data_IF_990093536229
#
_entry.id   IF_990093536229
#
_cell.length_a   1.000
_cell.length_b   1.000
_cell.length_c   1.000
_cell.angle_alpha   90.00
_cell.angle_beta   90.00
_cell.angle_gamma   90.00
#
_symmetry.space_group_name_H-M   'P 1'
#
loop_
_entity.id
_entity.type
_entity.pdbx_description
1 polymer ?
#
# COMPACT_ATOMS: atom_id res chain seq x y z
N UNK A 1 35.97 55.55 16.83
CA UNK A 1 36.58 54.10 17.26
C UNK A 1 35.27 53.23 17.66
N UNK A 2 34.62 53.61 18.37
CA UNK A 2 33.65 52.82 19.44
C UNK A 2 32.03 52.53 18.53
N UNK A 3 32.00 52.95 17.61
CA UNK A 3 31.07 53.01 16.26
C UNK A 3 31.03 51.19 15.96
N UNK A 4 32.44 51.33 15.39
CA UNK A 4 33.13 49.65 14.80
C UNK A 4 32.86 48.62 15.69
N UNK A 5 32.90 48.72 16.97
CA UNK A 5 32.68 47.77 17.86
C UNK A 5 31.48 47.44 18.12
N UNK A 6 30.40 48.13 18.23
CA UNK A 6 29.22 47.85 18.22
C UNK A 6 28.32 46.93 17.36
N UNK A 7 28.60 47.50 15.91
CA UNK A 7 28.01 46.97 14.75
C UNK A 7 28.83 45.36 14.47
N UNK A 8 30.19 45.16 15.11
CA UNK A 8 30.60 43.89 15.05
C UNK A 8 29.83 42.99 15.93
N UNK A 9 29.89 43.45 17.29
CA UNK A 9 29.27 42.11 17.98
C UNK A 9 27.63 41.88 18.00
N UNK A 10 27.19 43.20 17.11
CA UNK A 10 25.54 42.78 16.47
C UNK A 10 25.60 41.66 15.86
N UNK A 11 26.61 41.74 14.73
CA UNK A 11 26.52 40.60 13.43
C UNK A 11 26.99 39.23 14.31
N UNK A 12 28.01 39.26 15.02
CA UNK A 12 28.24 37.82 15.44
C UNK A 12 26.99 37.06 16.50
N UNK A 13 26.60 38.15 17.12
CA UNK A 13 24.96 37.60 17.60
C UNK A 13 24.44 36.99 16.80
N UNK A 14 23.84 37.66 15.64
CA UNK A 14 22.55 37.03 14.32
C UNK A 14 23.47 35.70 13.95
N UNK A 15 24.74 36.15 13.97
CA UNK A 15 25.35 34.70 13.09
C UNK A 15 25.20 33.35 13.81
N UNK A 16 25.51 33.72 14.98
CA UNK A 16 25.42 32.41 16.41
C UNK A 16 23.90 32.72 16.38
N UNK A 17 23.08 32.79 16.49
CA UNK A 17 21.43 32.75 16.49
C UNK A 17 21.27 32.40 15.22
N UNK A 18 21.36 32.37 14.11
CA UNK A 18 21.35 31.79 12.91
C UNK A 18 21.95 30.32 13.15
N UNK A 19 23.04 29.83 13.38
CA UNK A 19 23.98 28.63 13.65
C UNK A 19 22.77 27.54 14.21
N UNK A 20 22.47 28.32 15.68
CA UNK A 20 21.66 27.48 16.78
C UNK A 20 20.39 27.14 15.66
N UNK A 21 19.60 27.74 14.82
CA UNK A 21 18.70 27.67 14.40
C UNK A 21 18.76 26.27 13.36
N UNK A 22 19.51 26.32 12.61
CA UNK A 22 20.28 24.99 11.91
C UNK A 22 20.39 23.61 12.40
N UNK A 23 20.54 23.76 13.75
CA UNK A 23 20.85 22.31 14.67
C UNK A 23 19.17 21.43 15.18
N UNK A 24 18.18 22.25 14.80
CA UNK A 24 16.90 21.39 14.86
C UNK A 24 16.84 21.36 13.61
N UNK A 25 17.48 19.87 13.76
CA UNK A 25 17.42 18.80 12.04
C UNK A 25 15.55 18.32 12.23
N UNK A 26 15.70 18.07 11.03
CA UNK A 26 13.88 17.71 11.06
C UNK A 26 13.86 16.15 11.93
N UNK A 27 13.93 15.88 12.87
CA UNK A 27 13.61 14.71 13.60
C UNK A 27 12.47 13.92 13.13
N UNK A 28 12.67 12.85 12.06
CA UNK A 28 12.28 11.99 11.59
C UNK A 28 11.38 10.97 12.41
N UNK A 29 9.72 11.51 12.52
CA UNK A 29 9.09 10.68 13.46
C UNK A 29 8.65 9.38 12.32
N UNK A 30 10.00 8.55 12.74
CA UNK A 30 8.99 7.19 12.41
C UNK A 30 7.43 6.66 13.32
N UNK A 31 6.85 6.03 12.53
CA UNK A 31 5.81 5.71 12.91
C UNK A 31 6.06 4.06 13.68
N UNK A 32 6.37 4.12 14.87
CA UNK A 32 6.33 3.07 15.53
C UNK A 32 5.17 1.71 16.01
N UNK A 33 5.52 0.83 15.71
CA UNK A 33 4.47 -0.54 15.54
C UNK A 33 4.86 -1.97 14.86
N UNK A 34 4.21 -2.83 14.53
CA UNK A 34 4.63 -3.63 13.96
C UNK A 34 4.72 -3.36 11.97
N UNK A 35 5.81 -3.83 11.58
CA UNK A 35 6.13 -3.49 10.19
C UNK A 35 6.80 -4.53 9.35
N UNK A 36 5.98 -5.44 8.15
CA UNK A 36 5.98 -6.15 7.72
C UNK A 36 7.03 -5.60 6.74
N UNK A 37 7.94 -6.87 5.97
CA UNK A 37 9.23 -6.49 5.78
C UNK A 37 8.83 -6.70 4.21
N UNK A 38 7.47 -6.69 4.02
CA UNK A 38 6.47 -6.46 2.26
C UNK A 38 5.65 -5.57 2.25
N UNK A 39 5.19 -4.67 1.07
CA UNK A 39 4.56 -4.21 1.31
C UNK A 39 2.77 -4.89 0.20
N UNK A 40 3.57 -6.40 -0.24
CA UNK A 40 2.66 -6.71 -0.81
C UNK A 40 3.00 -8.72 -0.88
N UNK A 41 2.05 -9.56 -0.11
CA UNK A 41 2.13 -10.77 0.52
C UNK A 41 2.00 -11.78 -1.00
N UNK A 42 2.91 -12.12 -1.63
CA UNK A 42 2.53 -12.92 -3.31
C UNK A 42 2.63 -14.76 -2.66
N UNK A 43 2.08 -15.24 -2.79
CA UNK A 43 1.33 -16.84 -2.45
C UNK A 43 1.06 -17.69 -3.74
N UNK A 44 2.71 -18.48 -3.73
CA UNK A 44 3.08 -19.12 -5.06
C UNK A 44 1.85 -20.37 -4.96
N UNK A 45 1.39 -20.65 -5.84
CA UNK A 45 0.44 -22.08 -5.51
C UNK A 45 1.54 -23.06 -5.78
N UNK A 46 2.45 -23.08 -6.73
CA UNK A 46 3.71 -23.96 -6.86
C UNK A 46 4.26 -24.66 -5.39
N UNK A 47 4.34 -23.27 -4.29
CA UNK A 47 5.55 -23.59 -3.57
C UNK A 47 4.27 -23.94 -2.14
N UNK A 48 2.53 -23.52 -2.32
CA UNK A 48 1.68 -23.96 -0.82
C UNK A 48 1.70 -22.79 -0.24
N UNK A 49 2.64 -22.38 0.01
CA UNK A 49 2.89 -21.21 0.84
C UNK A 49 3.77 -19.79 0.63
N UNK A 50 3.54 -18.80 1.50
CA UNK A 50 4.45 -17.51 1.77
C UNK A 50 5.09 -17.18 3.49
N UNK A 51 6.42 -16.25 3.28
CA UNK A 51 6.12 -15.97 4.73
C UNK A 51 6.44 -14.47 4.73
N UNK A 52 6.11 -13.55 5.79
CA UNK A 52 6.44 -12.24 5.91
C UNK A 52 7.04 -12.33 7.01
N UNK A 53 8.27 -11.36 7.57
CA UNK A 53 8.72 -11.03 8.68
C UNK A 53 8.20 -9.54 9.51
N UNK A 54 7.91 -9.91 10.18
CA UNK A 54 6.77 -8.80 10.89
C UNK A 54 7.70 -7.99 11.77
N UNK A 55 8.47 -7.11 12.00
CA UNK A 55 9.31 -6.11 12.99
C UNK A 55 8.63 -5.40 13.65
N UNK A 56 8.61 -5.83 15.02
CA UNK A 56 8.53 -4.63 16.08
C UNK A 56 9.00 -3.37 16.54
N UNK A 57 8.82 -2.55 15.54
CA UNK A 57 9.52 -1.27 15.79
C UNK A 57 9.29 -0.59 17.04
N UNK A 58 8.47 -0.30 17.73
CA UNK A 58 7.84 0.16 19.20
C UNK A 58 9.14 -0.19 20.50
N UNK A 59 9.33 0.61 21.31
CA UNK A 59 10.21 0.55 21.98
C UNK A 59 9.69 -0.55 23.29
N UNK A 60 8.53 -0.62 23.21
CA UNK A 60 7.92 -1.43 24.27
C UNK A 60 7.31 -3.01 23.18
N UNK A 61 6.90 -4.14 24.11
CA UNK A 61 6.40 -5.40 23.92
C UNK A 61 5.29 -4.92 23.24
N UNK A 62 4.53 -5.57 22.11
CA UNK A 62 3.08 -5.78 21.31
C UNK A 62 3.19 -6.90 21.22
N UNK A 63 1.55 -7.21 21.01
CA UNK A 63 0.71 -8.65 20.26
C UNK A 63 1.10 -8.43 18.79
N UNK A 64 1.40 -8.88 18.10
CA UNK A 64 1.02 -9.20 17.03
C UNK A 64 -0.15 -9.38 16.39
N UNK A 65 -1.24 -9.33 16.37
CA UNK A 65 -2.35 -10.04 15.47
C UNK A 65 -2.77 -9.63 13.98
N UNK A 66 -2.95 -11.01 13.62
CA UNK A 66 -2.75 -11.47 11.76
C UNK A 66 -3.49 -11.47 11.51
N UNK A 67 -4.83 -10.85 10.54
CA UNK A 67 -6.23 -11.62 10.24
C UNK A 67 -6.55 -11.27 8.34
N UNK A 68 -6.79 -12.31 7.99
CA UNK A 68 -7.05 -12.52 6.72
C UNK A 68 -8.42 -11.78 6.40
N UNK A 69 -8.73 -11.10 4.67
CA UNK A 69 -9.69 -10.74 4.92
C UNK A 69 -10.13 -11.08 3.54
N UNK A 70 -11.58 -10.89 2.79
CA UNK A 70 -11.63 -11.57 1.70
C UNK A 70 -12.05 -10.16 0.92
N UNK A 71 -11.87 -10.10 -0.41
CA UNK A 71 -12.69 -9.31 -1.03
C UNK A 71 -13.82 -9.38 -1.56
N UNK A 72 -14.41 -7.85 -1.47
CA UNK A 72 -16.04 -8.49 -2.07
C UNK A 72 -16.48 -9.56 -2.90
N UNK A 73 -15.22 -9.02 -4.10
CA UNK A 73 -15.57 -10.05 -5.36
C UNK A 73 -14.84 -11.33 -5.54
N UNK A 74 -14.34 -11.76 -4.43
CA UNK A 74 -13.59 -12.94 -3.52
C UNK A 74 -13.91 -13.51 -2.33
N UNK A 75 -14.94 -14.58 -1.86
CA UNK A 75 -15.15 -14.53 -0.81
C UNK A 75 -14.70 -15.85 -0.33
N UNK A 76 -13.95 -16.80 -1.34
CA UNK A 76 -13.74 -18.05 -0.84
C UNK A 76 -12.72 -18.01 0.26
N UNK A 77 -12.61 -18.72 1.08
CA UNK A 77 -11.54 -19.28 2.01
C UNK A 77 -10.27 -19.85 1.80
N UNK A 78 -9.18 -19.53 0.74
CA UNK A 78 -7.88 -20.02 0.42
C UNK A 78 -7.16 -19.95 1.10
N UNK A 79 -7.14 -19.33 2.18
CA UNK A 79 -5.52 -19.07 2.83
C UNK A 79 -5.60 -18.98 4.17
N UNK A 80 -4.67 -19.35 5.03
CA UNK A 80 -4.75 -19.64 6.18
C UNK A 80 -3.60 -18.90 6.70
N UNK A 81 -3.72 -18.57 7.99
CA UNK A 81 -2.32 -17.36 8.34
C UNK A 81 -1.60 -18.16 10.31
N UNK A 82 -0.20 -18.39 10.04
CA UNK A 82 0.47 -18.66 11.24
C UNK A 82 1.58 -18.27 11.46
N UNK A 83 1.70 -17.80 12.60
CA UNK A 83 0.78 -17.66 14.17
C UNK A 83 -0.03 -16.77 13.80
N UNK A 84 -1.42 -16.85 14.36
CA UNK A 84 -2.30 -15.76 13.94
C UNK A 84 -2.55 -14.55 14.77
N UNK A 85 -1.65 -14.81 15.95
CA UNK A 85 -1.92 -13.99 17.30
C UNK A 85 -0.14 -14.70 17.57
N UNK A 86 0.39 -13.48 17.58
CA UNK A 86 2.39 -13.86 18.65
C UNK A 86 2.45 -12.42 19.61
N UNK A 87 3.50 -12.72 20.33
CA UNK A 87 4.18 -11.77 21.36
C UNK A 87 5.30 -11.12 20.42
N UNK A 88 5.79 -10.28 20.13
CA UNK A 88 6.61 -9.85 19.60
C UNK A 88 7.92 -8.57 20.50
N UNK A 89 8.91 -9.21 21.17
CA UNK A 89 9.50 -8.07 21.92
C UNK A 89 9.90 -6.83 21.23
N UNK A 90 10.61 -5.90 21.60
CA UNK A 90 11.15 -4.68 20.89
C UNK A 90 12.12 -5.08 20.03
N UNK A 91 12.21 -4.25 19.09
CA UNK A 91 12.97 -4.55 18.02
C UNK A 91 13.46 -6.02 17.49
N UNK A 92 12.05 -6.96 17.95
CA UNK A 92 12.26 -8.21 17.42
C UNK A 92 11.30 -8.43 16.03
N UNK A 93 11.67 -9.57 15.26
CA UNK A 93 10.84 -9.76 14.13
C UNK A 93 10.31 -11.09 14.59
N UNK A 94 8.88 -11.40 13.84
CA UNK A 94 7.84 -12.91 14.08
C UNK A 94 8.05 -13.18 12.65
N UNK A 95 8.11 -14.43 12.13
CA UNK A 95 7.82 -14.78 10.72
C UNK A 95 6.33 -14.91 10.96
N UNK A 96 5.68 -14.83 9.78
CA UNK A 96 4.40 -15.51 9.63
C UNK A 96 4.32 -16.29 7.90
N UNK A 97 3.42 -17.27 8.40
CA UNK A 97 3.57 -17.67 7.12
C UNK A 97 2.23 -18.12 6.53
N UNK A 98 1.63 -17.21 5.45
CA UNK A 98 0.60 -17.86 4.60
C UNK A 98 0.42 -19.15 3.87
N UNK A 99 -0.70 -20.26 4.37
CA UNK A 99 -0.62 -21.50 3.58
C UNK A 99 -1.98 -21.40 2.58
N UNK A 100 -1.37 -21.50 1.47
CA UNK A 100 -2.66 -21.93 0.32
C UNK A 100 -3.17 -23.22 0.46
N UNK A 101 -5.02 -23.24 0.90
CA UNK A 101 -5.21 -24.34 0.80
C UNK A 101 -6.32 -24.03 -0.29
N UNK A 102 -6.37 -24.39 -1.30
CA UNK A 102 -7.07 -24.40 -2.68
C UNK A 102 -7.82 -26.08 -3.18
N UNK A 103 -8.91 -26.44 -2.94
CA UNK A 103 -9.78 -27.28 -3.42
C UNK A 103 -9.47 -27.78 -4.94
N UNK A 104 -8.89 -26.63 -5.96
CA UNK A 104 -9.01 -26.93 -7.45
C UNK A 104 -7.68 -26.22 -7.42
N UNK A 105 -6.77 -26.44 -8.78
CA UNK A 105 -5.32 -25.51 -9.21
C UNK A 105 -6.38 -23.95 -9.39
N UNK A 106 -5.69 -22.79 -9.16
CA UNK A 106 -5.95 -21.78 -9.98
C UNK A 106 -5.79 -21.78 -11.13
N UNK A 107 -6.48 -20.85 -11.49
CA UNK A 107 -6.44 -20.83 -13.42
C UNK A 107 -6.09 -19.09 -13.96
N UNK A 108 -5.78 -18.24 -12.16
CA UNK A 108 -6.00 -17.33 -12.46
C UNK A 108 -5.11 -16.49 -11.42
N UNK A 109 -4.82 -15.46 -11.13
CA UNK A 109 -4.75 -14.38 -10.23
C UNK A 109 -5.70 -14.77 -8.92
N UNK A 110 -5.36 -14.41 -7.53
CA UNK A 110 -6.80 -14.24 -6.99
C UNK A 110 -6.04 -13.39 -6.10
N UNK A 111 -6.87 -11.92 -5.41
CA UNK A 111 -6.44 -11.37 -4.73
C UNK A 111 -7.76 -11.52 -3.23
N UNK A 112 -6.62 -11.61 -2.09
CA UNK A 112 -7.10 -11.46 -0.96
C UNK A 112 -6.83 -10.63 0.21
N UNK A 113 -6.29 -9.98 1.25
CA UNK A 113 -6.24 -8.96 2.38
C UNK A 113 -5.91 -9.75 3.49
N UNK A 114 -4.51 -9.02 4.16
CA UNK A 114 -3.82 -9.46 5.62
C UNK A 114 -3.99 -8.27 5.79
N UNK A 115 -4.10 -8.22 7.09
CA UNK A 115 -4.76 -7.02 8.21
C UNK A 115 -3.23 -7.62 9.32
N UNK A 116 -2.42 -6.35 9.53
CA UNK A 116 -1.41 -6.77 10.23
C UNK A 116 -1.84 -5.42 11.85
N UNK A 117 -1.87 -6.08 13.23
CA UNK A 117 -2.17 -5.12 14.28
C UNK A 117 -1.60 -4.97 14.87
N UNK A 118 -0.70 -4.35 15.52
CA UNK A 118 0.19 -4.14 16.63
C UNK A 118 -0.85 -3.79 17.63
N UNK A 119 -0.98 -4.46 18.70
CA UNK A 119 -1.85 -4.23 20.23
C UNK A 119 -0.66 -4.11 21.03
N UNK A 120 -0.38 -2.88 21.58
CA UNK A 120 0.47 -2.58 22.84
C UNK A 120 -0.33 -3.57 24.35
N UNK A 121 0.99 -3.81 24.47
CA UNK A 121 0.61 -4.31 26.28
C UNK A 121 -0.10 -3.51 27.15
N UNK A 122 -0.85 -3.72 28.05
CA UNK A 122 -1.62 -2.46 28.92
C UNK A 122 -1.68 -1.36 28.31
N UNK A 123 -2.54 -1.19 29.09
CA UNK A 123 -3.51 0.86 28.99
C UNK A 123 -2.87 1.06 30.29
N UNK A 124 -1.63 1.44 30.59
CA UNK A 124 -1.37 2.00 32.05
C UNK A 124 -2.75 3.10 32.37
N UNK A 125 -3.30 3.70 33.56
CA UNK A 125 -3.97 4.02 33.89
C UNK A 125 -3.73 5.43 33.64
N UNK A 126 -4.38 6.63 33.03
CA UNK A 126 -3.68 8.23 32.71
C UNK A 126 -3.31 8.12 34.40
N UNK A 127 -2.75 9.04 34.70
CA UNK A 127 -2.43 9.94 35.49
C UNK A 127 -3.43 10.94 35.88
N UNK A 128 -3.78 11.16 37.30
CA UNK A 128 -4.93 11.92 37.28
C UNK A 128 -4.05 13.50 36.61
N UNK A 129 -5.54 14.00 36.00
CA UNK A 129 -4.77 15.49 35.17
C UNK A 129 -4.14 14.87 33.80
N UNK A 130 -4.10 14.24 33.10
CA UNK A 130 -3.31 13.96 31.96
C UNK A 130 -4.38 13.13 31.05
N UNK A 131 -4.80 13.31 29.91
CA UNK A 131 -5.08 12.96 29.06
C UNK A 131 -4.03 12.08 27.80
N UNK A 132 -4.43 10.67 27.73
CA UNK A 132 -3.43 9.79 27.16
C UNK A 132 -4.22 9.14 25.86
N UNK A 133 -3.80 9.23 24.38
CA UNK A 133 -4.17 8.81 23.38
C UNK A 133 -3.36 7.71 22.89
N UNK A 134 -4.01 6.82 22.88
CA UNK A 134 -3.15 5.35 22.32
C UNK A 134 -3.59 5.26 21.19
N UNK A 135 -2.61 5.31 19.73
CA UNK A 135 -2.77 4.89 18.56
C UNK A 135 -2.48 3.86 18.30
N UNK A 136 -3.38 2.90 17.40
CA UNK A 136 -3.37 1.72 17.19
C UNK A 136 -2.74 1.53 15.59
N UNK A 137 -1.36 0.78 15.23
CA UNK A 137 -1.06 1.69 13.63
C UNK A 137 -1.61 -0.09 12.79
N UNK A 138 -2.60 -0.34 12.30
CA UNK A 138 -3.21 -1.09 11.24
C UNK A 138 -2.55 -1.50 10.09
N UNK A 139 -1.83 -2.05 9.37
CA UNK A 139 -1.49 -2.47 8.15
C UNK A 139 -2.24 -3.43 7.31
N UNK A 140 -2.87 -2.94 5.93
CA UNK A 140 -3.57 -3.65 4.75
C UNK A 140 -2.92 -4.38 4.23
N UNK A 141 -2.71 -5.16 4.07
CA UNK A 141 -1.37 -5.31 2.84
C UNK A 141 -2.34 -6.42 1.28
N UNK A 142 -2.66 -5.93 0.14
CA UNK A 142 -2.94 -7.09 -0.47
C UNK A 142 -2.04 -8.57 -0.70
N UNK A 143 -2.72 -9.27 -0.75
CA UNK A 143 -2.08 -10.85 -1.08
C UNK A 143 -2.46 -11.44 -2.30
N UNK A 144 -1.37 -11.47 -2.98
CA UNK A 144 -1.49 -12.21 -4.32
C UNK A 144 -1.47 -13.53 -4.23
N UNK A 145 -2.46 -14.63 -4.83
CA UNK A 145 -2.08 -15.69 -4.73
C UNK A 145 -1.93 -16.41 -6.31
N UNK A 146 -0.77 -16.34 -6.63
CA UNK A 146 -0.08 -16.63 -8.24
C UNK A 146 -0.64 -17.71 -8.71
N UNK A 147 -1.06 -18.37 -9.41
CA UNK A 147 -1.37 -19.88 -9.86
C UNK A 147 -0.15 -20.27 -10.07
N UNK A 148 0.19 -21.84 -9.96
CA UNK A 148 1.39 -22.79 -10.71
C UNK A 148 1.18 -22.26 -12.47
N UNK A 149 2.87 -22.12 -13.04
CA UNK A 149 2.98 -22.66 -14.40
C UNK A 149 2.39 -21.05 -14.75
N UNK A 150 1.83 -20.18 -14.34
CA UNK A 150 1.49 -18.87 -14.49
C UNK A 150 2.35 -18.40 -14.22
N UNK A 151 3.40 -17.45 -15.30
CA UNK A 151 4.45 -16.61 -15.91
C UNK A 151 4.41 -15.61 -15.10
N UNK A 152 5.52 -14.93 -14.54
CA UNK A 152 5.48 -13.46 -13.74
C UNK A 152 5.49 -12.57 -14.76
N UNK A 153 4.58 -11.10 -14.54
CA UNK A 153 4.37 -10.27 -15.57
C UNK A 153 4.91 -9.27 -14.40
N UNK A 154 5.57 -8.53 -14.93
CA UNK A 154 5.89 -7.13 -14.37
C UNK A 154 4.76 -5.87 -14.73
N UNK A 155 4.34 -5.56 -15.83
CA UNK A 155 3.71 -4.91 -15.93
C UNK A 155 1.82 -4.88 -16.90
N UNK A 156 0.97 -6.16 -15.92
CA UNK A 156 0.24 -6.48 -16.25
C UNK A 156 -0.83 -5.61 -16.69
N UNK A 157 -0.95 -4.09 -16.48
CA UNK A 157 -1.16 -2.83 -16.70
C UNK A 157 -1.48 -2.71 -18.46
N UNK A 158 -0.18 -3.20 -18.85
CA UNK A 158 -0.37 -2.92 -20.45
C UNK A 158 -1.50 -4.35 -21.15
N UNK A 159 -2.01 -4.90 -20.45
CA UNK A 159 -2.90 -6.25 -21.03
C UNK A 159 -4.45 -5.20 -21.14
N UNK A 160 -4.56 -4.42 -19.98
CA UNK A 160 -5.79 -4.31 -20.00
C UNK A 160 -6.69 -3.45 -21.01
N UNK A 161 -7.30 -3.36 -21.57
CA UNK A 161 -8.78 -2.66 -22.84
C UNK A 161 -9.35 -1.95 -22.06
N UNK A 162 -9.20 -0.40 -22.84
CA UNK A 162 -10.20 0.51 -22.29
C UNK A 162 -11.26 0.89 -23.83
N UNK A 163 -12.27 1.31 -23.48
CA UNK A 163 -13.65 1.81 -24.61
C UNK A 163 -14.32 3.68 -23.60
N UNK A 164 -14.35 4.15 -24.37
CA UNK A 164 -15.05 5.19 -24.36
C UNK A 164 -17.29 5.44 -24.94
N UNK A 165 -18.01 5.37 -24.24
CA UNK A 165 -19.12 5.20 -24.78
C UNK A 165 -20.00 6.38 -24.04
N UNK A 166 -20.71 7.58 -24.59
CA UNK A 166 -21.47 8.22 -23.83
C UNK A 166 -20.95 8.90 -22.79
N UNK A 167 -19.87 8.96 -22.15
CA UNK A 167 -18.91 9.45 -21.10
C UNK A 167 -19.27 8.66 -20.16
N UNK A 168 -18.65 7.37 -20.73
CA UNK A 168 -18.37 6.04 -19.73
C UNK A 168 -17.30 5.37 -20.16
N UNK A 169 -16.55 5.43 -19.32
CA UNK A 169 -14.87 4.59 -19.55
C UNK A 169 -15.59 3.36 -19.02
N UNK A 170 -15.30 2.42 -20.02
CA UNK A 170 -14.98 1.00 -19.57
C UNK A 170 -13.61 0.73 -19.72
N UNK A 171 -12.97 -0.66 -18.49
CA UNK A 171 -11.74 -1.05 -18.31
C UNK A 171 -12.49 -2.57 -18.35
N UNK A 172 -11.67 -3.50 -19.36
CA UNK A 172 -11.71 -4.70 -19.57
C UNK A 172 -10.03 -5.25 -19.08
N UNK A 173 -10.30 -6.61 -18.23
CA UNK A 173 -9.17 -7.35 -17.77
C UNK A 173 -9.06 -8.42 -18.34
N UNK A 174 -8.60 -8.67 -19.68
CA UNK A 174 -8.47 -9.99 -20.61
C UNK A 174 -7.23 -10.80 -20.13
N UNK A 175 -6.45 -10.13 -19.08
CA UNK A 175 -5.14 -11.31 -18.56
C UNK A 175 -5.58 -12.26 -17.46
N UNK A 176 -5.02 -13.01 -17.09
CA UNK A 176 -5.09 -13.90 -15.79
C UNK A 176 -4.22 -13.12 -14.40
N UNK A 177 -4.36 -12.18 -14.69
CA UNK A 177 -3.37 -11.25 -13.90
C UNK A 177 -4.28 -10.28 -12.84
N UNK A 178 -4.17 -9.91 -11.62
CA UNK A 178 -4.53 -9.03 -10.57
C UNK A 178 -3.97 -7.57 -10.89
N UNK A 179 -4.49 -6.27 -11.83
CA UNK A 179 -3.78 -5.25 -12.36
C UNK A 179 -4.28 -4.34 -10.49
N UNK A 180 -3.62 -3.76 -10.47
CA UNK A 180 -3.41 -2.53 -9.29
C UNK A 180 -2.83 -1.43 -9.62
N UNK A 181 -3.68 0.05 -9.62
CA UNK A 181 -3.47 0.95 -10.01
C UNK A 181 -4.16 1.77 -9.21
N UNK A 182 -3.90 3.59 -9.11
CA UNK A 182 -4.39 4.36 -8.98
C UNK A 182 -6.20 4.31 -9.44
N UNK A 183 -6.94 4.92 -8.39
CA UNK A 183 -8.34 4.86 -8.72
C UNK A 183 -8.48 6.46 -10.03
N UNK A 184 -7.54 7.67 -9.29
CA UNK A 184 -7.95 8.14 -10.64
C UNK A 184 -6.96 8.04 -12.30
N UNK A 185 -7.59 8.43 -12.86
CA UNK A 185 -7.51 8.17 -14.20
C UNK A 185 -7.75 9.54 -14.80
N UNK A 186 -6.73 9.85 -16.18
CA UNK A 186 -6.58 10.99 -16.79
C UNK A 186 -7.01 10.65 -18.57
N UNK A 187 -8.03 11.70 -19.03
CA UNK A 187 -8.38 11.05 -20.58
C UNK A 187 -7.90 11.95 -21.23
N UNK A 188 -7.34 11.96 -22.70
CA UNK A 188 -6.27 12.66 -23.36
C UNK A 188 -6.77 12.59 -24.38
N UNK A 189 -7.09 13.27 -25.15
CA UNK A 189 -6.25 14.88 -25.08
C UNK A 189 -7.49 15.62 -24.30
N UNK A 190 -7.46 16.80 -23.82
CA UNK A 190 -7.79 17.76 -22.56
C UNK A 190 -7.51 17.22 -21.07
N UNK A 191 -8.15 18.09 -20.16
CA UNK A 191 -8.49 17.54 -18.81
C UNK A 191 -9.22 16.78 -18.34
N UNK A 192 -9.95 15.80 -18.74
CA UNK A 192 -10.95 14.39 -18.20
C UNK A 192 -10.52 13.78 -17.52
N UNK A 193 -11.03 13.09 -16.23
CA UNK A 193 -10.88 12.45 -15.59
C UNK A 193 -12.13 11.29 -15.47
N UNK A 194 -11.49 10.09 -14.81
CA UNK A 194 -12.57 8.90 -14.51
C UNK A 194 -12.13 8.49 -12.98
N UNK A 195 -13.01 7.85 -12.01
CA UNK A 195 -12.44 7.33 -10.82
C UNK A 195 -12.78 6.22 -10.98
N UNK A 196 -12.44 5.09 -11.10
CA UNK A 196 -12.12 3.60 -10.51
C UNK A 196 -12.88 3.73 -8.92
N UNK A 197 -13.89 2.76 -9.15
CA UNK A 197 -14.33 1.96 -7.17
C UNK A 197 -13.47 1.64 -6.32
N UNK A 198 -12.02 1.49 -7.07
CA UNK A 198 -11.14 0.46 -6.00
C UNK A 198 -9.91 0.52 -7.17
N UNK A 199 -8.91 0.49 -6.44
CA UNK A 199 -7.17 0.40 -6.94
C UNK A 199 -7.12 -0.94 -7.37
N UNK A 200 -8.00 -1.77 -7.89
CA UNK A 200 -7.65 -3.21 -8.91
C UNK A 200 -8.72 -3.19 -9.39
N UNK A 201 -8.13 -3.87 -10.68
CA UNK A 201 -9.15 -4.75 -11.99
C UNK A 201 -8.43 -6.16 -12.05
N UNK A 202 -9.54 -7.39 -11.27
CA UNK A 202 -9.39 -8.78 -11.33
C UNK A 202 -9.57 -9.55 -12.94
N UNK A 203 -8.72 -10.65 -12.92
CA UNK A 203 -8.33 -11.25 -14.64
C UNK A 203 -10.32 -11.43 -14.94
N UNK A 204 -10.83 -11.50 -16.12
CA UNK A 204 -11.75 -11.40 -16.69
C UNK A 204 -12.91 -10.04 -16.24
N UNK A 205 -12.29 -9.16 -15.67
CA UNK A 205 -13.48 -8.05 -15.32
C UNK A 205 -13.33 -7.03 -15.93
N UNK A 206 -15.00 -6.47 -16.16
CA UNK A 206 -15.01 -5.22 -16.47
C UNK A 206 -15.69 -4.40 -15.67
N UNK A 207 -14.97 -2.86 -15.79
CA UNK A 207 -15.35 -1.93 -14.56
C UNK A 207 -16.06 -0.94 -15.87
N UNK A 208 -16.85 -0.44 -15.32
CA UNK A 208 -17.63 0.85 -16.14
C UNK A 208 -17.52 2.28 -14.66
N UNK A 209 -17.08 3.10 -15.37
CA UNK A 209 -17.20 4.33 -14.65
C UNK A 209 -17.65 5.57 -15.51
N UNK A 210 -18.24 6.97 -14.36
CA UNK A 210 -18.59 8.10 -15.35
C UNK A 210 -17.13 8.42 -15.69
N UNK A 211 -17.24 9.23 -17.22
CA UNK A 211 -16.15 9.69 -17.48
C UNK A 211 -16.89 11.38 -17.54
N UNK A 212 -15.71 12.19 -17.17
CA UNK A 212 -15.92 14.00 -17.17
C UNK A 212 -15.76 14.22 -18.57
N UNK A 213 -15.53 13.63 -19.66
CA UNK A 213 -15.33 13.90 -20.94
C UNK A 213 -16.34 12.68 -21.96
N UNK A 214 -17.26 13.34 -22.92
CA UNK A 214 -17.76 12.07 -23.87
C UNK A 214 -16.48 11.23 -25.13
N UNK A 215 -15.56 12.42 -25.10
CA UNK A 215 -14.17 11.67 -26.16
C UNK A 215 -12.79 12.15 -25.63
N UNK A 216 -12.31 11.08 -25.70
CA UNK A 216 -10.95 10.82 -25.75
C UNK A 216 -10.84 9.43 -26.31
N UNK A 217 -8.77 9.99 -26.78
CA UNK A 217 -8.10 8.81 -27.59
C UNK A 217 -7.30 8.02 -26.28
N UNK A 218 -7.22 8.49 -25.51
CA UNK A 218 -5.98 7.74 -24.26
C UNK A 218 -6.15 7.65 -22.98
N UNK A 219 -6.15 6.68 -22.16
CA UNK A 219 -6.35 6.86 -20.61
C UNK A 219 -5.02 6.83 -20.25
N UNK A 220 -4.80 7.86 -19.32
CA UNK A 220 -3.55 7.98 -18.14
C UNK A 220 -3.73 7.21 -17.12
N UNK A 221 -3.04 6.16 -16.46
CA UNK A 221 -2.93 5.62 -15.47
C UNK A 221 -2.13 5.72 -14.44
N UNK A 222 -2.07 5.72 -13.35
CA UNK A 222 -0.85 5.14 -12.42
C UNK A 222 -0.97 3.79 -11.84
N UNK A 223 0.23 2.86 -12.50
CA UNK A 223 -0.08 1.57 -12.01
C UNK A 223 0.84 1.43 -11.17
N UNK A 224 0.40 0.23 -10.55
CA UNK A 224 1.20 -0.25 -9.60
C UNK A 224 2.30 -1.61 -9.40
N UNK A 225 3.52 -1.81 -9.38
CA UNK A 225 3.74 -3.42 -9.34
C UNK A 225 3.12 -4.15 -8.78
N UNK A 226 3.64 -5.50 -8.86
CA UNK A 226 3.14 -6.81 -8.25
C UNK A 226 3.60 -6.68 -6.64
N UNK A 227 4.62 -5.91 -6.81
CA UNK A 227 5.14 -5.62 -5.37
C UNK A 227 5.06 -4.60 -4.82
N UNK A 228 3.64 -3.68 -5.46
CA UNK A 228 2.82 -2.62 -5.04
C UNK A 228 3.33 -1.10 -5.16
N UNK A 229 5.00 -1.28 -5.59
CA UNK A 229 5.97 -0.15 -6.13
C UNK A 229 4.82 1.08 -7.52
N UNK A 230 4.39 2.11 -6.97
CA UNK A 230 4.54 3.15 -7.65
C UNK A 230 5.70 3.23 -9.23
N UNK A 231 4.69 3.11 -10.31
CA UNK A 231 5.70 3.25 -11.52
C UNK A 231 5.19 4.69 -12.21
N UNK A 232 5.97 4.87 -13.19
CA UNK A 232 5.75 6.44 -13.46
C UNK A 232 4.27 5.86 -14.72
N UNK A 233 3.76 7.26 -14.91
CA UNK A 233 1.80 7.54 -15.59
C UNK A 233 2.52 6.09 -17.19
N UNK A 234 1.10 5.44 -16.84
CA UNK A 234 0.95 4.54 -18.19
C UNK A 234 0.14 5.46 -18.90
N UNK A 235 0.20 5.57 -20.48
CA UNK A 235 -0.94 5.68 -21.57
C UNK A 235 -1.15 4.90 -22.13
N UNK A 236 -2.87 3.79 -22.15
CA UNK A 236 -3.28 2.93 -23.02
C UNK A 236 -4.01 3.71 -24.05
N UNK A 237 -3.89 3.26 -25.02
CA UNK A 237 -5.27 3.65 -26.11
C UNK A 237 -6.65 2.92 -25.50
N UNK A 238 -7.70 4.35 -25.80
CA UNK A 238 -8.94 4.33 -26.16
C UNK A 238 -9.63 3.22 -27.17
N UNK A 239 -10.52 2.48 -27.59
CA UNK A 239 -11.41 1.76 -28.33
C UNK A 239 -12.61 2.51 -28.26
N UNK A 240 -13.03 3.00 -29.44
CA UNK A 240 -14.18 4.06 -29.52
C UNK A 240 -15.48 2.68 -29.87
#
# INVERSE_FOLDING_TARGET
MLSRLFNLVRYTGLYLAAVALTLWGPTWVLADGMVPDTSVVIVNEADGEASVSVTNTDSKLALLHVTLEDIPEDTATLLFVTPPLTRVEPSKSQLIRFILQSPTPLTTQRLKRAIFEGMPQGRAAAEAGHARVGVTVRQNLPVILHPKGLAPNRTPWTGLTWSLHDSRLSVHNPTPYVVRLAQELRLLPGNGSALLPRTYVLPGETLTVAASQAQASTVQLQPATVYGFAVGPYEAPITL
#
